data_IF_773118474825
#
_entry.id   IF_773118474825
#
_cell.length_a   1.000
_cell.length_b   1.000
_cell.length_c   1.000
_cell.angle_alpha   90.00
_cell.angle_beta   90.00
_cell.angle_gamma   90.00
#
_symmetry.space_group_name_H-M   'P 1'
#
loop_
_entity.id
_entity.type
_entity.pdbx_description
1 polymer ?
#
# COMPACT_ATOMS: atom_id res chain seq x y z
N UNK A 1 -11.32 -21.67 -2.69
CA UNK A 1 -10.99 -21.04 -1.52
C UNK A 1 -10.15 -19.76 -2.29
N UNK A 2 -10.70 -18.64 -2.75
CA UNK A 2 -9.86 -17.44 -3.00
C UNK A 2 -9.28 -16.79 -1.88
N UNK A 3 -7.83 -16.66 -1.98
CA UNK A 3 -7.18 -15.84 -0.71
C UNK A 3 -6.41 -14.98 -1.75
N UNK A 4 -6.24 -13.83 -1.04
CA UNK A 4 -5.92 -12.66 -1.54
C UNK A 4 -5.11 -12.26 -0.27
N UNK A 5 -3.94 -12.58 -0.03
CA UNK A 5 -3.31 -12.13 1.05
C UNK A 5 -2.69 -10.94 0.45
N UNK A 6 -2.39 -9.97 1.81
CA UNK A 6 -1.30 -9.02 1.99
C UNK A 6 -2.28 -7.74 0.66
N UNK A 7 -3.55 -7.69 0.82
CA UNK A 7 -4.24 -6.37 -0.56
C UNK A 7 -4.29 -5.39 0.59
N UNK A 8 -4.08 -4.30 0.47
CA UNK A 8 -4.39 -2.91 1.35
C UNK A 8 -6.44 -3.07 0.54
N UNK A 9 -7.12 -2.87 1.65
CA UNK A 9 -8.28 -2.71 1.36
C UNK A 9 -8.61 -1.51 2.61
N UNK A 10 -9.44 -0.48 2.31
CA UNK A 10 -10.15 0.60 2.83
C UNK A 10 -11.39 0.44 3.62
N UNK A 11 -11.11 0.55 4.97
CA UNK A 11 -12.42 0.17 5.84
C UNK A 11 -13.21 1.50 5.77
N UNK A 12 -14.52 1.58 5.59
CA UNK A 12 -15.50 2.30 5.16
C UNK A 12 -16.58 2.59 6.35
N UNK A 13 -16.83 1.26 7.13
CA UNK A 13 -17.85 0.74 8.16
C UNK A 13 -17.57 0.25 9.05
N UNK A 14 -18.00 0.00 10.33
CA UNK A 14 -18.12 -0.81 11.34
C UNK A 14 -18.83 -1.59 11.85
N UNK A 15 -19.52 -2.46 11.99
CA UNK A 15 -20.93 -2.44 12.54
C UNK A 15 -20.36 -4.07 13.23
N UNK A 16 -20.45 -4.39 14.37
CA UNK A 16 -20.11 -5.03 15.63
C UNK A 16 -18.85 -6.04 15.34
N UNK A 17 -18.66 -6.85 14.24
CA UNK A 17 -17.44 -7.82 14.58
C UNK A 17 -17.25 -8.02 12.94
N UNK A 18 -17.80 -7.24 11.88
CA UNK A 18 -17.97 -7.07 10.99
C UNK A 18 -17.48 -6.04 10.44
N UNK A 19 -16.15 -5.19 9.14
CA UNK A 19 -15.92 -4.54 8.42
C UNK A 19 -16.60 -4.20 7.40
N UNK A 20 -17.00 -2.84 7.01
CA UNK A 20 -16.89 -2.77 5.75
C UNK A 20 -16.35 -2.47 4.96
N UNK A 21 -15.72 -3.00 4.09
CA UNK A 21 -14.26 -2.48 3.18
C UNK A 21 -14.62 -2.37 1.64
N UNK A 22 -13.98 -1.00 1.40
CA UNK A 22 -13.69 -1.15 -0.04
C UNK A 22 -12.34 -1.55 -0.90
N UNK A 23 -12.28 -2.20 -2.13
CA UNK A 23 -11.06 -2.41 -2.26
C UNK A 23 -10.34 -1.56 -3.84
N UNK A 24 -9.18 -1.83 -4.05
CA UNK A 24 -8.77 -0.72 -5.24
C UNK A 24 -9.59 -0.69 -6.62
N UNK A 25 -10.13 -1.38 -6.45
CA UNK A 25 -11.24 -2.07 -8.32
C UNK A 25 -12.59 -1.31 -7.57
N UNK A 26 -12.96 -0.03 -6.23
CA UNK A 26 -14.09 0.23 -5.96
C UNK A 26 -15.30 -1.31 -5.40
N UNK A 27 -14.83 -2.56 -5.59
CA UNK A 27 -15.75 -3.33 -4.86
C UNK A 27 -15.80 -3.15 -3.75
N UNK A 28 -17.13 -3.40 -3.06
CA UNK A 28 -17.31 -3.18 -1.57
C UNK A 28 -17.94 -4.29 -0.97
N UNK A 29 -17.76 -4.72 0.37
CA UNK A 29 -18.34 -5.75 1.37
C UNK A 29 -18.36 -5.62 2.52
N UNK A 30 -18.94 -6.55 3.32
CA UNK A 30 -18.64 -6.79 4.66
C UNK A 30 -18.00 -8.28 4.94
N UNK A 31 -16.87 -8.19 5.40
CA UNK A 31 -15.85 -8.93 5.77
C UNK A 31 -15.42 -9.18 7.87
N UNK A 32 -15.49 -10.05 8.15
CA UNK A 32 -15.70 -10.13 9.66
C UNK A 32 -14.62 -10.21 10.25
N UNK A 33 -14.39 -9.78 10.82
CA UNK A 33 -12.86 -9.05 11.63
C UNK A 33 -11.41 -10.47 11.57
N UNK A 34 -12.07 -11.16 11.86
CA UNK A 34 -11.36 -12.67 12.45
C UNK A 34 -10.21 -12.86 10.93
N UNK A 35 -11.22 -12.89 9.83
CA UNK A 35 -10.58 -12.75 8.24
C UNK A 35 -9.71 -11.79 7.84
N UNK A 36 -9.27 -10.71 8.91
CA UNK A 36 -8.66 -9.17 8.70
C UNK A 36 -7.45 -9.07 9.29
N UNK A 37 -6.48 -8.76 8.80
CA UNK A 37 -5.07 -8.68 9.19
C UNK A 37 -4.67 -6.90 8.92
N UNK A 38 -4.20 -6.73 9.86
CA UNK A 38 -3.21 -5.40 9.59
C UNK A 38 -2.07 -5.60 8.12
N UNK A 39 -2.43 -4.47 7.24
CA UNK A 39 -1.39 -4.84 6.08
C UNK A 39 -0.42 -4.19 5.88
N UNK A 40 0.93 -3.58 6.36
CA UNK A 40 1.59 -2.62 5.91
C UNK A 40 2.46 -2.74 4.22
N UNK A 41 0.94 -3.13 3.29
CA UNK A 41 1.39 -2.72 1.94
C UNK A 41 0.64 -1.76 1.36
N UNK A 42 1.01 -1.28 0.61
CA UNK A 42 0.40 -0.07 -0.95
C UNK A 42 0.65 -0.46 -2.04
N UNK A 43 -0.52 -0.53 -3.06
CA UNK A 43 -0.21 -0.45 -4.65
C UNK A 43 -0.05 0.68 -5.22
N UNK A 44 0.84 0.85 -6.41
CA UNK A 44 0.80 2.31 -6.51
C UNK A 44 0.06 2.33 -7.99
N UNK A 45 -0.82 3.13 -7.57
CA UNK A 45 -1.46 3.71 -8.84
C UNK A 45 -1.48 4.26 -10.41
N UNK A 46 0.06 4.65 -9.83
CA UNK A 46 0.83 5.20 -11.03
C UNK A 46 2.40 4.49 -11.36
N UNK A 47 2.49 4.69 -12.48
CA UNK A 47 4.35 4.93 -12.45
C UNK A 47 4.95 5.59 -11.42
N UNK A 48 5.74 5.20 -11.13
CA UNK A 48 6.89 6.06 -9.89
C UNK A 48 7.85 5.66 -9.84
N UNK A 49 9.12 6.51 -9.66
CA UNK A 49 10.50 6.11 -9.52
C UNK A 49 10.66 5.61 -7.91
N UNK A 50 11.58 4.32 -7.59
CA UNK A 50 11.85 4.49 -6.33
C UNK A 50 13.21 5.43 -5.85
N UNK A 51 13.72 6.33 -5.05
CA UNK A 51 14.78 6.91 -4.49
C UNK A 51 15.22 6.23 -3.87
N UNK A 52 16.76 6.80 -3.61
CA UNK A 52 18.06 6.37 -2.10
C UNK A 52 17.50 7.07 -1.16
N UNK A 53 16.98 8.28 -1.10
CA UNK A 53 16.85 9.09 0.11
C UNK A 53 14.94 9.84 -0.35
N UNK A 54 14.47 10.31 1.31
CA UNK A 54 13.34 11.02 1.08
C UNK A 54 13.49 12.48 0.11
N UNK A 55 13.63 12.14 -0.93
CA UNK A 55 14.13 13.41 -2.27
C UNK A 55 14.29 13.02 -3.20
N UNK A 56 13.15 13.89 -4.37
CA UNK A 56 13.44 13.64 -5.71
C UNK A 56 14.42 14.16 -6.37
N UNK A 57 15.57 14.52 -5.35
CA UNK A 57 16.75 15.22 -6.17
C UNK A 57 17.88 13.99 -5.82
N UNK A 58 17.56 12.85 -5.04
CA UNK A 58 18.18 11.84 -4.69
C UNK A 58 18.62 10.92 -5.85
N UNK A 59 19.53 10.23 -5.97
CA UNK A 59 19.57 9.05 -6.89
C UNK A 59 18.39 7.79 -6.92
N UNK A 60 18.20 8.16 -8.49
CA UNK A 60 16.70 7.15 -8.70
C UNK A 60 17.18 5.80 -8.74
N UNK A 61 16.83 4.82 -8.15
CA UNK A 61 16.80 3.18 -8.03
C UNK A 61 16.47 2.48 -8.70
N UNK A 62 15.28 2.33 -8.92
CA UNK A 62 14.20 1.60 -9.56
C UNK A 62 13.20 2.57 -9.82
N UNK A 63 12.31 1.48 -11.20
CA UNK A 63 10.83 2.12 -11.73
C UNK A 63 10.17 1.39 -11.25
N UNK A 64 8.76 1.77 -10.38
CA UNK A 64 7.63 1.19 -9.98
C UNK A 64 6.83 0.93 -11.00
N UNK A 65 6.09 0.27 -12.05
CA UNK A 65 4.99 0.40 -12.59
C UNK A 65 3.76 0.28 -11.61
N UNK A 66 2.68 0.52 -12.14
CA UNK A 66 1.36 0.72 -11.63
C UNK A 66 0.64 -0.76 -11.54
N UNK A 67 -0.13 -0.92 -10.32
CA UNK A 67 -0.53 -1.76 -10.05
C UNK A 67 0.49 -2.99 -8.92
N UNK A 68 1.45 -2.50 -8.67
CA UNK A 68 2.32 -3.00 -8.21
C UNK A 68 2.47 -2.94 -6.52
N UNK A 69 2.07 -4.17 -5.79
CA UNK A 69 2.55 -4.05 -4.44
C UNK A 69 3.63 -3.56 -3.90
N UNK A 70 3.61 -3.21 -2.68
CA UNK A 70 4.84 -2.57 -2.37
C UNK A 70 4.66 -3.02 -0.62
N UNK A 71 5.50 -3.11 -0.44
CA UNK A 71 5.73 -3.60 1.33
C UNK A 71 6.56 -2.05 1.87
N UNK A 72 6.01 -1.41 2.40
CA UNK A 72 6.54 -0.27 3.52
C UNK A 72 6.72 -0.80 4.99
N UNK A 73 7.75 -0.39 5.37
CA UNK A 73 9.18 0.05 6.15
C UNK A 73 8.76 0.65 7.01
N UNK A 74 8.58 2.38 6.92
CA UNK A 74 8.47 2.77 7.69
C UNK A 74 7.81 4.42 6.75
N UNK A 75 7.07 5.46 6.84
CA UNK A 75 6.39 6.95 5.82
C UNK A 75 7.43 7.47 7.34
N UNK A 76 7.53 8.81 6.36
CA UNK A 76 7.55 10.19 7.01
C UNK A 76 7.69 11.32 6.29
N UNK A 77 6.31 11.62 6.94
CA UNK A 77 6.10 13.45 5.85
C UNK A 77 4.96 12.87 4.75
N UNK A 78 5.99 12.94 3.57
CA UNK A 78 5.39 12.25 1.96
C UNK A 78 5.79 11.73 2.01
N UNK A 79 7.10 10.96 2.00
CA UNK A 79 7.66 9.99 1.38
C UNK A 79 7.38 8.38 2.24
N UNK A 80 7.28 7.23 1.69
CA UNK A 80 7.81 6.11 2.75
C UNK A 80 8.71 5.39 1.89
N UNK A 81 9.47 4.89 2.79
CA UNK A 81 10.65 3.64 2.75
C UNK A 81 9.66 2.64 2.67
N UNK A 82 9.92 1.73 1.35
CA UNK A 82 9.41 0.58 0.96
C UNK A 82 10.80 -0.53 0.29
N UNK A 83 10.37 -1.52 0.98
CA UNK A 83 11.34 -3.05 1.01
C UNK A 83 10.85 -4.00 -0.64
N UNK A 84 11.40 -4.41 -1.24
CA UNK A 84 11.19 -4.87 -2.62
C UNK A 84 11.94 -6.01 -2.51
N UNK A 85 12.12 -7.45 -2.64
CA UNK A 85 13.67 -7.95 -3.26
C UNK A 85 14.40 -8.10 -3.18
N UNK A 86 14.79 -6.85 -4.52
CA UNK A 86 15.96 -6.62 -4.86
C UNK A 86 16.06 -5.11 -4.70
N UNK A 87 14.97 -4.19 -4.52
CA UNK A 87 14.91 -2.89 -4.25
C UNK A 87 14.83 -2.07 -2.92
N UNK A 88 15.37 -1.50 -1.93
CA UNK A 88 15.14 -0.85 -0.97
C UNK A 88 15.18 0.84 -1.35
N UNK A 89 14.27 1.79 -1.06
CA UNK A 89 14.46 3.15 -1.15
C UNK A 89 13.14 3.78 -0.85
N UNK A 90 12.97 5.06 -1.04
CA UNK A 90 12.03 5.66 -0.84
C UNK A 90 11.45 6.37 -2.11
N UNK A 91 9.22 6.12 -1.73
CA UNK A 91 8.51 6.60 -2.64
C UNK A 91 7.67 7.31 -2.57
N UNK A 92 7.40 8.72 -2.82
CA UNK A 92 6.82 9.21 -2.69
C UNK A 92 5.03 9.14 -2.53
N UNK A 93 4.12 9.82 -1.33
CA UNK A 93 2.66 9.18 -1.01
C UNK A 93 1.71 9.41 -1.59
N UNK A 94 1.94 10.29 -3.06
CA UNK A 94 1.13 10.92 -3.63
C UNK A 94 0.52 9.54 -5.08
N UNK A 95 -0.37 9.03 -5.42
CA UNK A 95 -0.99 8.25 -6.04
C UNK A 95 -0.63 6.60 -5.66
N UNK A 96 -0.89 7.09 -4.54
CA UNK A 96 -0.36 5.35 -3.50
C UNK A 96 -1.95 4.87 -2.65
N UNK A 97 -2.33 3.85 -3.19
CA UNK A 97 -3.26 3.12 -2.51
C UNK A 97 -3.18 2.14 -1.43
N UNK A 98 -3.79 2.76 -0.19
CA UNK A 98 -4.00 1.84 0.91
C UNK A 98 -3.88 2.40 1.73
N UNK A 99 -3.62 1.73 3.42
CA UNK A 99 -3.35 2.17 4.61
C UNK A 99 -2.17 2.70 5.42
N UNK A 100 -1.79 3.66 5.50
CA UNK A 100 -0.28 3.77 5.92
C UNK A 100 -1.03 4.31 7.58
N UNK A 101 -0.44 3.60 8.54
CA UNK A 101 -0.80 4.21 9.87
C UNK A 101 0.07 4.70 10.43
#
# INVERSE_FOLDING_TARGET
VYKKINLPIKQIDKKENFRRIIDLKNNSGWIHISQLKPANSLIATEDKVLFSKPSIFSKPLANIKEGRLLVVQKCEENWCKIETESFKGWVNKENLWGFIN
#
